data_IF_359146891979
#
_entry.id   IF_359146891979
#
_cell.length_a   1.000
_cell.length_b   1.000
_cell.length_c   1.000
_cell.angle_alpha   90.00
_cell.angle_beta   90.00
_cell.angle_gamma   90.00
#
_symmetry.space_group_name_H-M   'P 1'
#
loop_
_entity.id
_entity.type
_entity.pdbx_description
1 polymer ?
#
# COMPACT_ATOMS: atom_id res chain seq x y z
N UNK A 1 19.79 0.73 -34.41
CA UNK A 1 21.13 1.15 -33.58
C UNK A 1 21.49 0.31 -32.12
N UNK A 2 20.84 -0.40 -31.24
CA UNK A 2 21.19 -0.65 -30.19
C UNK A 2 21.65 -2.33 -30.34
N UNK A 3 22.26 -2.98 -30.90
CA UNK A 3 23.12 -4.15 -30.85
C UNK A 3 24.88 -3.40 -31.33
N UNK A 4 24.82 -2.72 -31.31
CA UNK A 4 26.40 -2.03 -32.10
C UNK A 4 26.99 -1.54 -30.91
N UNK A 5 26.07 -0.91 -29.60
CA UNK A 5 26.21 -0.80 -28.22
C UNK A 5 26.82 -2.05 -27.38
N UNK A 6 26.26 -2.70 -27.76
CA UNK A 6 26.37 -4.32 -26.65
C UNK A 6 27.45 -4.54 -27.20
N UNK A 7 28.15 -4.47 -27.91
CA UNK A 7 29.49 -5.07 -28.57
C UNK A 7 29.70 -6.68 -28.08
N UNK A 8 29.45 -7.96 -28.62
CA UNK A 8 29.32 -9.11 -28.48
C UNK A 8 28.21 -9.29 -27.32
N UNK A 9 26.98 -10.62 -27.72
CA UNK A 9 26.25 -11.00 -27.46
C UNK A 9 26.42 -11.31 -25.52
N UNK A 10 27.71 -11.52 -25.31
CA UNK A 10 28.21 -12.06 -24.16
C UNK A 10 27.94 -11.02 -22.59
N UNK A 11 27.36 -10.06 -23.62
CA UNK A 11 27.43 -8.98 -22.31
C UNK A 11 25.75 -9.51 -21.36
N UNK A 12 24.86 -10.13 -22.67
CA UNK A 12 23.69 -10.31 -21.96
C UNK A 12 23.36 -10.86 -20.34
N UNK A 13 24.24 -12.43 -20.62
CA UNK A 13 24.25 -13.15 -19.77
C UNK A 13 24.93 -11.93 -18.11
N UNK A 14 25.83 -11.55 -18.12
CA UNK A 14 25.79 -10.37 -16.38
C UNK A 14 24.91 -9.45 -16.96
N UNK A 15 24.68 -8.84 -17.61
CA UNK A 15 23.13 -8.24 -17.68
C UNK A 15 22.25 -8.91 -16.77
N UNK A 16 21.90 -10.09 -17.26
CA UNK A 16 20.68 -10.45 -16.69
C UNK A 16 21.20 -11.20 -15.47
N UNK A 17 22.20 -11.32 -15.04
CA UNK A 17 22.56 -11.81 -13.53
C UNK A 17 22.23 -10.77 -12.87
N UNK A 18 23.08 -9.45 -13.10
CA UNK A 18 22.85 -8.25 -12.52
C UNK A 18 21.14 -8.17 -12.09
N UNK A 19 20.80 -7.83 -13.35
CA UNK A 19 18.92 -8.00 -13.07
C UNK A 19 18.29 -8.66 -12.02
N UNK A 20 18.61 -9.85 -12.16
CA UNK A 20 17.90 -10.81 -11.27
C UNK A 20 18.49 -10.89 -10.09
N UNK A 21 19.40 -10.20 -9.81
CA UNK A 21 20.00 -9.79 -8.08
C UNK A 21 19.52 -8.78 -7.77
N UNK A 22 19.34 -7.64 -8.52
CA UNK A 22 18.49 -6.46 -8.00
C UNK A 22 17.48 -6.96 -7.82
N UNK A 23 16.42 -7.41 -8.90
CA UNK A 23 15.27 -7.44 -8.95
C UNK A 23 14.66 -8.10 -7.52
N UNK A 24 15.56 -9.70 -7.17
CA UNK A 24 15.27 -10.02 -5.83
C UNK A 24 15.35 -9.13 -4.60
N UNK A 25 16.26 -8.59 -4.67
CA UNK A 25 16.48 -7.62 -3.45
C UNK A 25 15.69 -6.88 -3.47
N UNK A 26 14.99 -6.12 -4.35
CA UNK A 26 14.27 -5.36 -4.81
C UNK A 26 12.76 -5.65 -4.03
N UNK A 27 12.49 -7.42 -4.50
CA UNK A 27 11.36 -7.69 -3.90
C UNK A 27 10.93 -8.33 -2.62
N UNK A 28 12.47 -8.55 -1.79
CA UNK A 28 11.97 -9.12 -0.70
C UNK A 28 13.00 -8.62 0.21
N UNK A 29 13.06 -7.22 0.08
CA UNK A 29 13.29 -6.44 0.81
C UNK A 29 13.19 -4.89 0.72
N UNK A 30 13.40 -4.16 -0.14
CA UNK A 30 12.90 -3.00 -0.47
C UNK A 30 11.33 -2.79 -0.56
N UNK A 31 10.23 -3.51 -1.82
CA UNK A 31 9.05 -3.89 -1.29
C UNK A 31 8.34 -3.89 0.42
N UNK A 32 8.99 -4.74 1.44
CA UNK A 32 8.42 -5.20 2.67
C UNK A 32 8.67 -4.08 3.58
N UNK A 33 10.01 -3.29 3.24
CA UNK A 33 10.15 -2.44 3.78
C UNK A 33 9.37 -0.85 3.56
N UNK A 34 9.30 -1.13 1.93
CA UNK A 34 8.02 -0.07 2.02
C UNK A 34 6.92 -0.36 2.09
N UNK A 35 6.50 -1.41 2.18
CA UNK A 35 5.02 -1.66 2.39
C UNK A 35 4.75 -1.65 4.34
N UNK A 36 5.72 -2.20 4.81
CA UNK A 36 5.68 -2.03 6.25
C UNK A 36 5.47 -0.66 6.50
N UNK A 37 6.59 0.22 6.19
CA UNK A 37 6.27 1.68 6.97
C UNK A 37 4.76 2.49 6.08
N UNK A 38 4.06 1.92 5.07
CA UNK A 38 3.37 2.98 4.58
C UNK A 38 1.89 2.73 4.57
N UNK A 39 1.13 1.23 4.61
CA UNK A 39 0.03 0.93 4.55
C UNK A 39 -0.54 0.07 5.75
N UNK A 40 0.38 -0.04 7.24
CA UNK A 40 -0.14 -1.36 7.78
C UNK A 40 -0.58 -2.44 7.89
N UNK A 41 -0.93 -2.80 6.42
CA UNK A 41 -1.78 -3.97 5.99
C UNK A 41 -0.64 -5.25 6.23
N UNK A 42 -1.06 -6.27 6.67
CA UNK A 42 -0.80 -7.70 7.27
C UNK A 42 -0.45 -8.47 5.74
N UNK A 43 1.17 -8.58 5.56
CA UNK A 43 1.03 -9.06 4.10
C UNK A 43 0.16 -10.09 3.81
N UNK A 44 -0.42 -11.01 4.57
CA UNK A 44 -1.29 -12.14 4.32
C UNK A 44 -2.94 -11.33 3.51
N UNK A 45 -3.15 -10.02 4.16
CA UNK A 45 -4.76 -9.26 3.51
C UNK A 45 -4.09 -9.41 2.59
N UNK A 46 -3.45 -8.59 1.77
CA UNK A 46 -2.74 -8.36 0.15
C UNK A 46 -3.18 -9.57 -0.38
N UNK A 47 -2.40 -10.98 0.02
CA UNK A 47 -2.16 -12.14 -1.08
C UNK A 47 -3.77 -12.85 -0.83
N UNK A 48 -4.96 -12.57 0.14
CA UNK A 48 -6.20 -12.90 0.41
C UNK A 48 -7.37 -12.32 -0.68
N UNK A 49 -6.63 -11.12 -0.58
CA UNK A 49 -7.85 -9.83 -1.38
C UNK A 49 -7.75 -10.52 -3.09
N UNK A 50 -6.41 -10.67 -3.55
CA UNK A 50 -5.63 -10.82 -5.10
C UNK A 50 -5.71 -12.50 -5.31
N UNK A 51 -6.06 -12.92 -4.41
CA UNK A 51 -6.71 -14.45 -4.89
C UNK A 51 -8.45 -14.20 -4.85
N UNK A 52 -9.16 -13.89 -4.13
CA UNK A 52 -10.61 -13.24 -4.44
C UNK A 52 -10.79 -12.78 -5.67
N UNK A 53 -10.19 -11.60 -5.79
CA UNK A 53 -10.51 -10.73 -6.96
C UNK A 53 -9.96 -11.57 -7.91
N UNK A 54 -8.99 -11.87 -8.50
CA UNK A 54 -8.14 -13.03 -9.18
C UNK A 54 -9.21 -13.91 -9.90
N UNK A 55 -10.03 -14.53 -8.43
CA UNK A 55 -11.18 -15.63 -9.27
C UNK A 55 -12.38 -14.84 -9.60
N UNK A 56 -12.86 -13.80 -9.20
CA UNK A 56 -13.57 -13.03 -10.01
C UNK A 56 -14.25 -12.68 -11.06
N UNK A 57 -12.59 -11.65 -11.51
CA UNK A 57 -12.07 -10.68 -11.91
C UNK A 57 -10.92 -11.16 -13.42
N UNK A 58 -10.42 -12.66 -13.00
CA UNK A 58 -9.14 -12.62 -13.61
C UNK A 58 -8.25 -11.85 -13.32
N UNK A 59 -7.18 -11.87 -14.21
CA UNK A 59 -6.13 -10.71 -14.45
C UNK A 59 -6.65 -9.18 -13.78
N UNK A 60 -7.75 -8.96 -14.16
CA UNK A 60 -8.27 -7.27 -14.36
C UNK A 60 -8.55 -7.02 -12.95
N UNK A 61 -9.24 -8.01 -12.10
CA UNK A 61 -9.26 -7.99 -10.54
C UNK A 61 -7.70 -8.08 -9.77
N UNK A 62 -7.41 -8.77 -10.71
CA UNK A 62 -5.75 -8.51 -9.73
C UNK A 62 -5.45 -7.27 -9.71
N UNK A 63 -5.13 -6.55 -10.56
CA UNK A 63 -5.14 -5.28 -10.83
C UNK A 63 -5.35 -4.38 -10.32
N UNK A 64 -7.06 -4.27 -9.57
CA UNK A 64 -7.76 -3.49 -9.11
C UNK A 64 -7.89 -3.67 -7.76
N UNK A 65 -7.30 -4.67 -7.12
CA UNK A 65 -7.48 -5.60 -5.54
C UNK A 65 -6.86 -4.58 -4.66
N UNK A 66 -5.54 -3.68 -4.91
CA UNK A 66 -5.09 -2.97 -3.79
C UNK A 66 -5.70 -1.95 -3.77
N UNK A 67 -6.13 -1.12 -4.92
CA UNK A 67 -7.07 0.40 -4.84
C UNK A 67 -8.29 0.34 -4.11
N UNK A 68 -9.02 -1.18 -3.88
CA UNK A 68 -10.20 -1.86 -3.62
C UNK A 68 -9.84 -1.57 -2.05
N UNK A 69 -8.84 -2.51 -1.56
CA UNK A 69 -8.76 -2.98 -0.37
C UNK A 69 -8.00 -1.61 0.41
N UNK A 70 -7.46 -1.01 -0.31
CA UNK A 70 -7.16 0.26 0.35
C UNK A 70 -8.43 1.62 0.94
N UNK A 71 -9.30 1.70 -0.37
CA UNK A 71 -10.48 2.08 -0.06
C UNK A 71 -11.83 1.89 0.84
N UNK A 72 -11.42 0.14 0.95
CA UNK A 72 -12.07 -0.38 2.00
C UNK A 72 -11.76 -0.05 3.87
N UNK A 73 -10.60 -0.64 3.93
CA UNK A 73 -9.55 -0.20 5.00
C UNK A 73 -10.28 1.26 5.43
N UNK A 74 -9.30 2.37 4.93
CA UNK A 74 -9.61 3.46 5.30
C UNK A 74 -11.08 4.32 5.65
N UNK A 75 -12.13 3.31 5.03
CA UNK A 75 -13.49 3.55 4.79
C UNK A 75 -14.10 3.12 6.33
N UNK A 76 -13.43 1.72 6.71
CA UNK A 76 -14.00 1.63 8.39
C UNK A 76 -13.07 2.57 9.25
N UNK A 77 -11.78 2.55 9.11
CA UNK A 77 -11.15 2.95 9.65
C UNK A 77 -11.98 4.58 10.51
N UNK A 78 -12.13 5.43 9.38
CA UNK A 78 -12.91 6.59 9.04
C UNK A 78 -13.95 6.58 9.79
N UNK A 79 -15.06 5.50 9.51
CA UNK A 79 -16.52 5.28 9.96
C UNK A 79 -16.11 5.23 11.60
N UNK A 80 -15.02 4.09 11.99
CA UNK A 80 -14.64 3.48 13.16
C UNK A 80 -14.16 4.72 14.03
N UNK A 81 -13.64 5.38 13.75
CA UNK A 81 -12.98 6.94 14.08
C UNK A 81 -14.40 7.79 14.40
N UNK A 82 -14.76 8.17 13.34
CA UNK A 82 -16.00 8.65 13.98
C UNK A 82 -17.30 8.49 14.74
N UNK A 83 -17.49 6.96 14.41
CA UNK A 83 -18.41 6.26 15.48
C UNK A 83 -17.81 6.76 16.95
N UNK A 84 -16.69 6.57 17.46
CA UNK A 84 -16.04 5.96 18.40
C UNK A 84 -15.71 7.56 19.07
N UNK A 85 -15.54 8.82 18.32
CA UNK A 85 -15.19 10.01 18.57
C UNK A 85 -16.46 10.92 17.98
N UNK A 86 -17.44 10.52 18.24
CA UNK A 86 -18.64 11.33 18.51
C UNK A 86 -18.53 12.11 19.74
N UNK A 87 -17.92 13.01 20.17
CA UNK A 87 -18.23 13.71 21.74
C UNK A 87 -18.33 14.97 21.23
N UNK A 88 -19.55 15.35 21.29
CA UNK A 88 -20.18 16.46 21.28
C UNK A 88 -19.60 17.47 22.09
N UNK A 89 -17.95 18.45 21.84
CA UNK A 89 -17.58 18.65 22.79
C UNK A 89 -18.50 20.09 23.42
N UNK A 90 -19.01 20.19 24.80
CA UNK A 90 -19.48 20.98 25.26
C UNK A 90 -18.92 21.89 26.04
N UNK A 91 -17.10 21.90 25.49
CA UNK A 91 -16.13 22.47 26.32
C UNK A 91 -16.10 24.13 26.24
N UNK A 92 -17.48 24.66 25.48
CA UNK A 92 -17.44 26.28 25.37
C UNK A 92 -18.45 26.71 26.20
N UNK A 93 -19.34 25.98 26.93
CA UNK A 93 -19.86 26.64 28.01
C UNK A 93 -19.52 27.61 29.45
N UNK A 94 -18.28 26.80 29.90
CA UNK A 94 -17.59 26.92 30.67
C UNK A 94 -17.17 28.18 30.94
N UNK A 95 -15.97 28.33 29.50
CA UNK A 95 -15.66 29.67 29.19
C UNK A 95 -16.18 30.95 28.91
N UNK A 96 -17.77 30.64 29.40
CA UNK A 96 -18.38 31.99 29.34
C UNK A 96 -19.00 32.50 31.17
N UNK A 97 -19.06 31.49 31.94
CA UNK A 97 -19.08 31.71 33.29
C UNK A 97 -17.90 32.53 34.15
N UNK A 98 -16.82 32.17 34.14
CA UNK A 98 -16.01 32.62 34.47
C UNK A 98 -15.46 33.91 33.48
N UNK A 99 -15.86 34.12 32.58
CA UNK A 99 -15.34 35.49 32.11
C UNK A 99 -16.81 36.39 32.25
N UNK A 100 -17.76 36.29 33.07
CA UNK A 100 -18.62 36.81 33.91
C UNK A 100 -18.28 36.96 34.89
N UNK A 101 -17.86 36.61 36.31
CA UNK A 101 -17.34 36.69 37.51
C UNK A 101 -16.20 37.32 37.42
#
# INVERSE_FOLDING_TARGET
DTVVQFGDGRMILPLVIMFVIVHLIDDLVVQPLVYSHSVGMHPVEVVFVLLIFGELFGLFGMLIAIPIEAIIKVSIREIYWGLTHYKITSTKYESFETART
#
